data_IF_335189897573
#
_entry.id   IF_335189897573
#
_cell.length_a   1.000
_cell.length_b   1.000
_cell.length_c   1.000
_cell.angle_alpha   90.00
_cell.angle_beta   90.00
_cell.angle_gamma   90.00
#
_symmetry.space_group_name_H-M   'P 1'
#
loop_
_entity.id
_entity.type
_entity.pdbx_description
1 polymer ?
#
# COMPACT_ATOMS: atom_id res chain seq x y z
N UNK A 1 3.18 -9.48 18.58
CA UNK A 1 3.14 -8.04 17.71
C UNK A 1 1.62 -8.50 17.50
N UNK A 2 0.57 -7.85 18.07
CA UNK A 2 -0.96 -8.02 17.30
C UNK A 2 -1.11 -7.84 15.92
N UNK A 3 -1.49 -8.62 15.11
CA UNK A 3 -1.91 -8.80 13.78
C UNK A 3 -3.55 -8.06 14.09
N UNK A 4 -3.78 -6.86 13.00
CA UNK A 4 -5.20 -6.68 12.50
C UNK A 4 -5.15 -6.87 10.96
N UNK A 5 -6.25 -6.99 10.91
CA UNK A 5 -6.84 -6.98 9.12
C UNK A 5 -7.56 -5.71 9.02
N UNK A 6 -7.53 -5.15 8.28
CA UNK A 6 -8.00 -4.18 7.17
C UNK A 6 -8.09 -3.75 5.76
N UNK A 7 -9.32 -3.47 5.37
CA UNK A 7 -9.37 -2.55 3.50
C UNK A 7 -8.80 -1.48 3.85
N UNK A 8 -7.99 -1.51 3.25
CA UNK A 8 -7.63 0.27 2.46
C UNK A 8 -7.20 0.46 0.73
N UNK A 9 -7.27 2.12 0.67
CA UNK A 9 -6.49 2.00 -0.69
C UNK A 9 -5.12 2.81 -0.38
N UNK A 10 -3.98 2.01 -1.24
CA UNK A 10 -2.37 2.87 -1.19
C UNK A 10 -2.89 3.79 -1.94
N UNK A 11 -2.23 5.19 -0.80
CA UNK A 11 -2.10 6.19 -1.04
C UNK A 11 -1.09 6.81 -2.40
N UNK A 12 0.34 6.39 -0.82
CA UNK A 12 1.67 6.55 -1.64
C UNK A 12 2.21 5.66 -1.30
N UNK A 13 3.61 5.37 -1.76
CA UNK A 13 4.98 4.99 -1.46
C UNK A 13 6.19 5.55 -1.29
N UNK A 14 6.84 5.21 -0.55
CA UNK A 14 8.25 5.95 0.02
C UNK A 14 9.62 4.88 -0.32
N UNK A 15 10.63 4.73 -0.64
CA UNK A 15 11.61 4.04 -0.65
C UNK A 15 12.24 4.28 0.72
N UNK A 16 12.61 2.83 1.07
CA UNK A 16 13.29 2.50 2.96
C UNK A 16 13.85 1.39 2.31
N UNK A 17 15.33 1.85 2.51
CA UNK A 17 16.39 1.24 2.19
C UNK A 17 16.34 0.26 0.45
N UNK A 18 16.91 -0.25 0.53
CA UNK A 18 16.99 -0.99 -1.09
C UNK A 18 15.92 -1.89 -1.45
N UNK A 19 15.55 -2.87 -0.60
CA UNK A 19 14.71 -3.99 -0.97
C UNK A 19 12.92 -3.27 -0.23
N UNK A 20 12.74 -2.02 0.52
CA UNK A 20 11.50 -1.93 1.19
C UNK A 20 11.00 -0.69 0.47
N UNK A 21 9.68 -0.58 0.81
CA UNK A 21 8.75 0.95 0.83
C UNK A 21 8.30 1.06 1.80
N UNK A 22 8.00 2.42 2.63
CA UNK A 22 6.73 3.04 3.33
C UNK A 22 5.78 2.71 2.48
N UNK A 23 4.29 2.04 2.84
CA UNK A 23 3.36 2.01 2.35
C UNK A 23 2.31 2.90 3.56
N UNK A 24 1.77 4.35 2.63
CA UNK A 24 0.83 4.97 3.18
C UNK A 24 -0.45 4.83 2.89
N UNK A 25 -1.41 4.01 3.62
CA UNK A 25 -2.96 2.93 3.41
C UNK A 25 -3.93 4.28 4.18
N UNK A 26 -4.82 4.72 3.39
CA UNK A 26 -6.40 5.20 3.69
C UNK A 26 -6.90 3.59 3.77
N UNK A 27 -7.31 3.25 4.94
CA UNK A 27 -8.13 2.45 5.91
C UNK A 27 -9.13 2.65 5.94
N UNK A 28 -10.22 1.38 6.09
CA UNK A 28 -12.07 1.94 6.42
C UNK A 28 -11.65 1.63 7.84
N UNK A 29 -11.00 0.95 8.62
CA UNK A 29 -11.09 0.84 9.98
C UNK A 29 -10.21 1.46 11.14
N UNK A 30 -9.16 2.17 10.61
CA UNK A 30 -7.62 2.17 11.57
C UNK A 30 -7.55 3.50 10.83
N UNK A 31 -8.11 4.24 9.43
CA UNK A 31 -8.04 5.59 9.25
C UNK A 31 -6.35 5.43 7.89
N UNK A 32 -5.45 6.41 8.02
CA UNK A 32 -4.45 6.76 7.83
C UNK A 32 -3.31 5.61 8.34
N UNK A 33 -3.11 4.98 7.87
CA UNK A 33 -1.90 4.24 8.18
C UNK A 33 -0.48 4.03 8.26
N UNK A 34 0.48 4.06 8.27
CA UNK A 34 1.86 4.26 7.78
C UNK A 34 2.87 2.56 7.87
N UNK A 35 3.32 1.42 6.95
CA UNK A 35 3.19 0.79 7.44
C UNK A 35 4.60 0.61 6.50
N UNK A 36 5.72 -0.59 6.90
CA UNK A 36 6.57 -1.25 5.85
C UNK A 36 6.42 -2.68 5.43
N UNK A 37 6.29 -2.18 3.71
CA UNK A 37 6.36 -3.39 2.84
C UNK A 37 7.64 -3.97 2.58
N UNK A 38 8.11 -4.69 3.43
CA UNK A 38 9.52 -5.58 3.47
C UNK A 38 9.60 -6.31 2.41
N UNK A 39 11.09 -5.85 1.26
CA UNK A 39 11.39 -6.74 0.58
C UNK A 39 10.25 -6.37 -1.25
N UNK A 40 9.47 -5.82 -1.16
CA UNK A 40 8.09 -5.22 -1.97
C UNK A 40 9.40 -4.68 -3.43
N UNK A 41 10.94 -4.43 -3.43
CA UNK A 41 10.91 -4.07 -4.25
C UNK A 41 12.02 -5.34 -5.11
N UNK A 42 12.03 -6.25 -4.39
CA UNK A 42 12.85 -7.43 -5.13
C UNK A 42 11.81 -8.26 -6.46
N UNK A 43 12.95 -8.43 -7.23
CA UNK A 43 12.10 -9.23 -8.53
C UNK A 43 10.74 -9.74 -8.02
N UNK A 44 11.50 -11.06 -7.31
CA UNK A 44 10.32 -12.28 -6.67
C UNK A 44 9.60 -11.69 -5.28
N UNK A 45 9.47 -10.34 -5.36
CA UNK A 45 8.31 -10.30 -4.17
C UNK A 45 7.43 -10.87 -4.36
N UNK A 46 6.77 -11.54 -3.33
CA UNK A 46 5.50 -11.73 -2.25
C UNK A 46 4.30 -10.50 -2.86
N UNK A 47 4.21 -9.36 -2.58
CA UNK A 47 3.31 -8.07 -2.59
C UNK A 47 3.03 -8.07 -3.97
N UNK A 48 4.54 -8.21 -5.16
CA UNK A 48 4.41 -7.79 -6.25
C UNK A 48 3.86 -6.19 -6.98
N UNK A 49 2.88 -6.21 -7.94
CA UNK A 49 1.61 -4.96 -7.50
C UNK A 49 1.06 -4.30 -6.96
N UNK A 50 0.70 -4.90 -5.75
CA UNK A 50 -0.15 -5.03 -4.40
C UNK A 50 -0.42 -3.72 -3.85
N UNK A 51 0.63 -3.55 -3.81
CA UNK A 51 1.18 -2.09 -2.99
C UNK A 51 1.64 -1.14 -3.51
N UNK A 52 1.32 -0.64 -4.95
CA UNK A 52 1.48 0.47 -5.47
C UNK A 52 0.02 1.47 -5.75
N UNK A 53 0.55 2.39 -5.82
CA UNK A 53 -0.44 3.79 -5.83
C UNK A 53 -2.08 2.90 -6.15
N UNK A 54 -2.70 3.82 -5.89
CA UNK A 54 -4.60 3.35 -6.58
C UNK A 54 -4.79 1.94 -6.32
N UNK A 55 -4.14 1.58 -5.64
CA UNK A 55 -4.63 -0.17 -5.29
C UNK A 55 -5.50 -0.44 -4.17
N UNK A 56 -6.60 -1.00 -4.37
CA UNK A 56 -7.58 -1.17 -3.28
C UNK A 56 -7.00 -2.77 -2.69
N UNK A 57 -6.51 -2.59 -1.67
CA UNK A 57 -6.17 -4.10 -0.96
C UNK A 57 -6.48 -4.68 0.78
N UNK A 58 -7.11 -5.37 0.57
CA UNK A 58 -7.07 -6.20 2.11
C UNK A 58 -5.58 -6.95 2.64
N UNK A 59 -5.34 -6.11 3.83
CA UNK A 59 -4.30 -6.16 4.12
C UNK A 59 -3.80 -6.65 5.77
N UNK A 60 -3.21 -7.91 5.93
CA UNK A 60 -2.90 -8.32 7.38
C UNK A 60 -1.52 -7.28 7.89
N UNK A 61 -1.60 -6.97 8.88
CA UNK A 61 -0.49 -5.87 9.34
C UNK A 61 -0.23 -6.22 11.13
N UNK A 62 1.20 -6.05 11.33
CA UNK A 62 1.32 -6.42 12.34
C UNK A 62 1.82 -5.16 12.89
N UNK A 63 1.67 -5.05 13.89
CA UNK A 63 1.35 -3.47 14.70
C UNK A 63 3.12 -3.50 15.67
N UNK A 64 3.62 -2.64 14.82
CA UNK A 64 5.03 -2.14 15.20
C UNK A 64 5.75 -1.77 16.61
N UNK A 65 6.97 -1.14 16.79
CA UNK A 65 7.07 -0.07 17.82
C UNK A 65 7.11 1.28 17.31
N UNK A 66 7.37 0.89 16.11
CA UNK A 66 7.86 2.67 15.70
C UNK A 66 7.07 2.63 14.06
N UNK A 67 6.74 1.58 13.28
CA UNK A 67 6.28 1.08 12.17
C UNK A 67 5.68 0.88 12.33
N UNK A 68 4.53 0.20 12.25
CA UNK A 68 3.84 -1.19 11.29
C UNK A 68 4.29 -2.13 10.53
N UNK A 69 3.91 -3.05 10.00
CA UNK A 69 4.74 -4.16 8.94
C UNK A 69 3.65 -4.58 8.33
N UNK A 70 3.76 -4.61 7.08
CA UNK A 70 2.37 -5.63 6.11
C UNK A 70 2.80 -6.90 6.13
N UNK A 71 2.41 -7.98 6.78
CA UNK A 71 2.57 -9.01 6.74
C UNK A 71 2.30 -9.64 4.93
N UNK A 72 0.63 -9.65 4.97
CA UNK A 72 0.02 -9.90 3.75
C UNK A 72 -0.46 -8.99 3.07
N UNK A 73 -0.77 -9.03 1.70
CA UNK A 73 -1.50 -8.13 1.09
C UNK A 73 -2.34 -8.77 -0.16
N UNK A 74 -3.75 -8.80 -0.59
CA UNK A 74 -4.61 -9.38 -1.35
C UNK A 74 -5.17 -8.08 -2.34
N UNK A 75 -5.37 -8.29 -3.70
CA UNK A 75 -6.03 -7.33 -4.66
C UNK A 75 -7.37 -7.49 -3.99
N UNK A 76 -8.22 -6.54 -4.16
CA UNK A 76 -9.67 -6.34 -3.98
C UNK A 76 -10.09 -5.53 -5.55
N UNK A 77 -9.40 -4.46 -5.89
CA UNK A 77 -9.25 -3.87 -6.94
C UNK A 77 -8.41 -3.82 -7.61
N UNK A 78 -8.15 -3.29 -8.89
CA UNK A 78 -7.03 -2.76 -9.13
C UNK A 78 -7.40 -1.78 -10.30
N UNK A 79 -7.49 -0.23 -9.62
CA UNK A 79 -7.48 0.98 -10.41
C UNK A 79 -6.33 1.31 -11.45
N UNK A 80 -5.11 1.11 -10.84
CA UNK A 80 -3.92 1.80 -11.30
C UNK A 80 -4.11 1.63 -12.59
N UNK A 81 -4.32 0.86 -13.47
CA UNK A 81 -4.07 0.74 -15.12
C UNK A 81 -5.04 2.12 -15.56
N UNK A 82 -6.65 2.37 -15.06
CA UNK A 82 -7.24 2.55 -15.57
C UNK A 82 -7.02 4.38 -15.34
N UNK A 83 -6.27 4.90 -13.74
CA UNK A 83 -6.10 5.93 -13.86
C UNK A 83 -5.06 6.51 -14.31
N UNK A 84 -4.22 5.41 -14.83
CA UNK A 84 -2.70 6.04 -15.39
C UNK A 84 -2.83 6.42 -16.59
N UNK A 85 -3.94 5.61 -16.77
CA UNK A 85 -4.46 5.97 -18.71
C UNK A 85 -4.92 7.23 -18.98
N UNK A 86 -5.75 7.99 -17.64
CA UNK A 86 -6.41 8.83 -17.99
C UNK A 86 -5.18 10.02 -16.95
N UNK A 87 -4.98 11.08 -17.76
CA UNK A 87 -3.95 11.90 -17.36
C UNK A 87 -5.08 13.10 -16.39
N UNK A 88 -5.74 13.23 -16.38
CA UNK A 88 -7.33 14.37 -15.70
C UNK A 88 -7.16 13.63 -14.69
N UNK A 89 -7.69 11.72 -14.75
CA UNK A 89 -7.58 10.98 -13.49
C UNK A 89 -6.62 11.36 -12.84
N UNK A 90 -5.44 10.67 -13.17
CA UNK A 90 -4.18 10.79 -12.47
C UNK A 90 -3.79 11.92 -11.60
N UNK A 91 -3.93 13.57 -12.36
CA UNK A 91 -3.51 14.46 -11.84
C UNK A 91 -4.61 14.37 -10.54
N UNK A 92 -5.74 14.23 -10.64
CA UNK A 92 -6.66 14.50 -9.22
C UNK A 92 -6.47 13.44 -8.57
N UNK A 93 -6.68 11.69 -8.78
CA UNK A 93 -5.75 11.14 -8.07
C UNK A 93 -4.67 11.46 -6.80
N UNK A 94 -3.78 11.88 -7.71
CA UNK A 94 -2.44 12.26 -6.92
C UNK A 94 -2.63 13.66 -5.66
N UNK A 95 -3.45 14.70 -5.82
CA UNK A 95 -3.88 15.56 -5.32
C UNK A 95 -4.23 14.49 -3.63
N UNK A 96 -4.95 13.10 -3.66
CA UNK A 96 -5.24 13.01 -2.31
C UNK A 96 -4.28 12.03 -1.66
N UNK A 97 -3.12 12.12 -2.76
CA UNK A 97 -1.32 11.02 -2.18
C UNK A 97 -0.93 11.64 -1.11
#
# INVERSE_FOLDING_TARGET
MPLYRDEGVVLRTTKLGEADRIVTLLTRSHGKIRAVAKGVRRVKSRFGGRLEPFMRVDVLIATGRTLDVVSQAEFISAYAAQICADYGAYGIANVMV
#
